data_IF_262149038590
#
_entry.id   IF_262149038590
#
_cell.length_a   1.000
_cell.length_b   1.000
_cell.length_c   1.000
_cell.angle_alpha   90.00
_cell.angle_beta   90.00
_cell.angle_gamma   90.00
#
_symmetry.space_group_name_H-M   'P 1'
#
loop_
_entity.id
_entity.type
_entity.pdbx_description
1 polymer ?
2 non-polymer ?
#
# COMPACT_ATOMS: atom_id res chain seq x y z
N UNK A 1 41.09 -23.06 0.38
CA UNK A 1 41.45 -22.01 1.36
C UNK A 1 40.58 -20.77 1.18
N UNK A 2 41.01 -19.66 1.76
CA UNK A 2 40.27 -18.40 1.67
C UNK A 2 40.27 -17.87 0.24
N UNK A 3 39.45 -18.47 -0.61
CA UNK A 3 39.36 -18.06 -2.01
C UNK A 3 39.10 -16.55 -2.11
N UNK A 4 39.60 -15.94 -3.17
CA UNK A 4 39.43 -14.50 -3.37
C UNK A 4 40.09 -13.70 -2.25
N UNK A 5 40.98 -14.33 -1.49
CA UNK A 5 41.68 -13.66 -0.40
C UNK A 5 40.78 -13.42 0.82
N UNK A 6 39.53 -13.88 0.78
CA UNK A 6 38.62 -13.69 1.90
C UNK A 6 37.28 -14.39 1.67
N UNK A 7 36.79 -14.35 0.44
CA UNK A 7 35.52 -14.98 0.09
C UNK A 7 34.33 -14.17 0.59
N UNK A 8 34.27 -12.89 0.19
CA UNK A 8 33.19 -11.98 0.57
C UNK A 8 32.66 -12.26 1.98
N UNK A 9 33.54 -12.24 2.99
CA UNK A 9 33.16 -12.48 4.38
C UNK A 9 32.40 -11.30 4.98
N UNK A 10 32.83 -10.10 4.63
CA UNK A 10 32.19 -8.88 5.13
C UNK A 10 31.03 -8.47 4.23
N UNK A 11 29.81 -8.79 4.67
CA UNK A 11 28.61 -8.45 3.91
C UNK A 11 28.51 -9.30 2.64
N UNK A 12 27.40 -10.01 2.50
CA UNK A 12 27.17 -10.86 1.34
C UNK A 12 25.79 -10.61 0.74
N UNK A 13 24.78 -10.56 1.60
CA UNK A 13 23.41 -10.33 1.15
C UNK A 13 22.51 -9.96 2.33
N UNK A 14 21.23 -9.76 2.04
CA UNK A 14 20.26 -9.41 3.07
C UNK A 14 20.39 -10.33 4.29
N UNK A 15 20.35 -11.63 4.04
CA UNK A 15 20.46 -12.62 5.11
C UNK A 15 21.63 -12.29 6.03
N UNK A 16 22.69 -11.71 5.46
CA UNK A 16 23.87 -11.35 6.23
C UNK A 16 23.76 -9.92 6.75
N UNK A 17 23.20 -9.04 5.93
CA UNK A 17 23.03 -7.64 6.30
C UNK A 17 22.17 -7.50 7.56
N UNK A 18 21.31 -8.49 7.80
CA UNK A 18 20.42 -8.48 8.96
C UNK A 18 21.18 -8.08 10.23
N UNK A 19 22.46 -8.40 10.27
CA UNK A 19 23.29 -8.08 11.43
C UNK A 19 23.26 -6.58 11.72
N UNK A 20 23.06 -5.78 10.68
CA UNK A 20 23.01 -4.33 10.83
C UNK A 20 21.82 -3.73 10.08
N UNK A 21 21.73 -4.04 8.79
CA UNK A 21 20.63 -3.52 7.99
C UNK A 21 19.28 -3.84 8.58
N UNK A 22 18.97 -5.13 8.69
CA UNK A 22 17.70 -5.57 9.24
C UNK A 22 16.56 -5.31 8.26
N UNK A 23 15.81 -6.35 7.92
CA UNK A 23 14.69 -6.23 7.00
C UNK A 23 13.42 -5.83 7.73
N UNK A 24 13.28 -6.29 8.97
CA UNK A 24 12.11 -5.99 9.78
C UNK A 24 11.87 -4.48 9.86
N UNK A 25 10.83 -4.01 9.18
CA UNK A 25 10.50 -2.60 9.17
C UNK A 25 10.35 -2.06 10.59
N UNK A 26 9.20 -2.33 11.20
CA UNK A 26 8.94 -1.88 12.56
C UNK A 26 8.37 -3.01 13.42
N UNK A 27 8.73 -4.24 13.09
CA UNK A 27 8.26 -5.41 13.84
C UNK A 27 6.74 -5.52 13.79
N UNK A 28 6.18 -5.48 12.59
CA UNK A 28 4.74 -5.58 12.42
C UNK A 28 4.37 -5.92 10.98
N UNK A 29 5.25 -6.65 10.30
CA UNK A 29 5.01 -7.04 8.91
C UNK A 29 4.57 -5.84 8.08
N UNK A 30 4.14 -6.11 6.85
CA UNK A 30 3.68 -5.04 5.96
C UNK A 30 3.19 -5.56 4.59
N UNK A 31 2.87 -6.85 4.49
CA UNK A 31 2.40 -7.41 3.23
C UNK A 31 0.94 -7.03 2.97
N UNK A 32 0.56 -6.86 1.69
CA UNK A 32 -0.81 -6.49 1.31
C UNK A 32 -1.84 -7.50 1.81
N UNK A 33 -2.97 -6.99 2.29
CA UNK A 33 -4.04 -7.84 2.80
C UNK A 33 -5.03 -8.22 1.69
N UNK A 34 -4.68 -7.93 0.44
CA UNK A 34 -5.55 -8.25 -0.69
C UNK A 34 -4.85 -7.97 -2.01
N UNK A 35 -3.85 -8.80 -2.35
CA UNK A 35 -3.07 -8.66 -3.59
C UNK A 35 -3.94 -8.57 -4.84
N UNK A 36 -5.17 -9.09 -4.75
CA UNK A 36 -6.09 -9.07 -5.88
C UNK A 36 -6.15 -7.69 -6.54
N UNK A 37 -5.91 -6.65 -5.75
CA UNK A 37 -5.93 -5.28 -6.26
C UNK A 37 -4.62 -4.56 -5.95
N UNK A 38 -3.51 -5.21 -6.27
CA UNK A 38 -2.19 -4.63 -6.03
C UNK A 38 -1.84 -3.62 -7.11
N UNK A 39 -2.35 -3.85 -8.32
CA UNK A 39 -2.09 -2.95 -9.44
C UNK A 39 -3.28 -2.02 -9.65
N UNK A 40 -2.99 -0.77 -9.96
CA UNK A 40 -4.04 0.22 -10.19
C UNK A 40 -5.11 -0.32 -11.13
N UNK A 41 -4.68 -0.90 -12.24
CA UNK A 41 -5.60 -1.46 -13.22
C UNK A 41 -6.58 -2.42 -12.56
N UNK A 42 -6.04 -3.37 -11.80
CA UNK A 42 -6.87 -4.35 -11.11
C UNK A 42 -7.87 -3.67 -10.20
N UNK A 43 -7.40 -2.68 -9.45
CA UNK A 43 -8.26 -1.93 -8.54
C UNK A 43 -9.47 -1.38 -9.29
N UNK A 44 -9.28 -1.03 -10.56
CA UNK A 44 -10.36 -0.50 -11.37
C UNK A 44 -11.55 -1.45 -11.33
N UNK A 45 -11.30 -2.73 -11.57
CA UNK A 45 -12.36 -3.73 -11.54
C UNK A 45 -13.12 -3.63 -10.23
N UNK A 46 -12.39 -3.38 -9.15
CA UNK A 46 -12.99 -3.27 -7.83
C UNK A 46 -14.21 -2.36 -7.87
N UNK A 47 -14.11 -1.25 -8.60
CA UNK A 47 -15.22 -0.31 -8.71
C UNK A 47 -16.14 -0.65 -9.88
N UNK A 48 -16.31 -1.94 -10.17
CA UNK A 48 -17.18 -2.36 -11.26
C UNK A 48 -18.55 -1.69 -11.13
N UNK A 49 -18.84 -0.77 -12.04
CA UNK A 49 -20.10 -0.04 -12.02
C UNK A 49 -20.11 0.99 -10.91
N UNK A 50 -19.05 1.81 -10.87
CA UNK A 50 -18.92 2.85 -9.86
C UNK A 50 -19.99 3.93 -10.08
N UNK A 51 -20.81 4.23 -9.05
CA UNK A 51 -21.87 5.24 -9.17
C UNK A 51 -21.33 6.60 -9.59
N UNK A 52 -22.24 7.56 -9.75
CA UNK A 52 -21.86 8.91 -10.15
C UNK A 52 -22.00 9.90 -8.99
N UNK A 53 -22.39 9.40 -7.81
CA UNK A 53 -22.55 10.26 -6.64
C UNK A 53 -21.83 9.70 -5.41
N UNK A 54 -21.10 8.58 -5.59
CA UNK A 54 -20.38 7.94 -4.49
C UNK A 54 -19.76 8.96 -3.54
N UNK A 55 -18.75 9.67 -4.02
CA UNK A 55 -18.08 10.69 -3.22
C UNK A 55 -16.79 11.13 -3.90
N UNK A 56 -16.09 10.17 -4.48
CA UNK A 56 -14.82 10.45 -5.16
C UNK A 56 -14.66 9.59 -6.40
N UNK A 57 -13.59 9.84 -7.16
CA UNK A 57 -13.32 9.09 -8.38
C UNK A 57 -12.88 7.66 -8.04
N UNK A 58 -13.21 6.70 -8.91
CA UNK A 58 -12.84 5.29 -8.70
C UNK A 58 -11.34 5.07 -8.83
N UNK A 59 -10.77 5.58 -9.91
CA UNK A 59 -9.34 5.43 -10.13
C UNK A 59 -8.58 6.01 -8.94
N UNK A 60 -8.80 7.29 -8.66
CA UNK A 60 -8.14 7.97 -7.55
C UNK A 60 -8.08 7.08 -6.32
N UNK A 61 -9.17 6.34 -6.07
CA UNK A 61 -9.21 5.43 -4.94
C UNK A 61 -8.12 4.38 -5.09
N UNK A 62 -8.07 3.77 -6.27
CA UNK A 62 -7.04 2.78 -6.56
C UNK A 62 -5.68 3.39 -6.29
N UNK A 63 -5.42 4.54 -6.90
CA UNK A 63 -4.16 5.24 -6.70
C UNK A 63 -3.91 5.47 -5.21
N UNK A 64 -4.99 5.53 -4.44
CA UNK A 64 -4.90 5.73 -3.00
C UNK A 64 -4.79 4.40 -2.25
N UNK A 65 -4.78 3.28 -2.98
CA UNK A 65 -4.68 1.98 -2.36
C UNK A 65 -5.99 1.52 -1.76
N UNK A 66 -7.09 1.96 -2.35
CA UNK A 66 -8.41 1.59 -1.86
C UNK A 66 -9.12 0.64 -2.82
N UNK A 67 -9.64 -0.45 -2.28
CA UNK A 67 -10.35 -1.44 -3.08
C UNK A 67 -11.82 -1.49 -2.68
N UNK A 68 -12.70 -1.31 -3.66
CA UNK A 68 -14.13 -1.32 -3.42
C UNK A 68 -14.62 -2.73 -3.09
N UNK A 69 -15.43 -2.84 -2.04
CA UNK A 69 -15.97 -4.13 -1.61
C UNK A 69 -17.46 -4.24 -1.94
N UNK A 70 -17.92 -3.45 -2.91
CA UNK A 70 -19.32 -3.49 -3.29
C UNK A 70 -20.27 -3.00 -2.20
N UNK A 71 -19.72 -2.40 -1.15
CA UNK A 71 -20.54 -1.90 -0.05
C UNK A 71 -20.88 -0.42 -0.24
N UNK A 72 -21.73 -0.14 -1.22
CA UNK A 72 -22.12 1.24 -1.49
C UNK A 72 -20.93 2.14 -1.72
N UNK A 73 -20.81 3.18 -0.91
CA UNK A 73 -19.70 4.12 -1.04
C UNK A 73 -18.63 3.87 0.02
N UNK A 74 -18.54 2.62 0.47
CA UNK A 74 -17.56 2.25 1.49
C UNK A 74 -16.33 1.61 0.84
N UNK A 75 -15.18 2.25 1.01
CA UNK A 75 -13.93 1.74 0.45
C UNK A 75 -12.97 1.34 1.56
N UNK A 76 -12.05 0.43 1.26
CA UNK A 76 -11.08 -0.03 2.24
C UNK A 76 -9.71 -0.17 1.62
N UNK A 77 -8.68 -0.05 2.45
CA UNK A 77 -7.31 -0.17 1.97
C UNK A 77 -6.87 -1.63 1.99
N UNK A 78 -6.52 -2.14 0.81
CA UNK A 78 -6.11 -3.54 0.65
C UNK A 78 -4.73 -3.82 1.24
N UNK A 79 -3.94 -2.78 1.47
CA UNK A 79 -2.59 -2.96 2.00
C UNK A 79 -2.59 -3.20 3.51
N UNK A 80 -2.90 -2.16 4.28
CA UNK A 80 -2.90 -2.27 5.74
C UNK A 80 -4.22 -2.82 6.28
N UNK A 81 -5.32 -2.52 5.59
CA UNK A 81 -6.62 -2.99 6.05
C UNK A 81 -7.38 -1.88 6.73
N UNK A 82 -7.61 -0.80 5.99
CA UNK A 82 -8.32 0.34 6.52
C UNK A 82 -9.62 0.61 5.79
N UNK A 83 -10.73 0.24 6.42
CA UNK A 83 -12.05 0.46 5.83
C UNK A 83 -12.64 1.77 6.32
N UNK A 84 -13.37 2.46 5.44
CA UNK A 84 -13.98 3.73 5.80
C UNK A 84 -15.33 3.91 5.11
N UNK A 85 -16.35 4.21 5.91
CA UNK A 85 -17.70 4.42 5.40
C UNK A 85 -18.28 5.71 5.96
N UNK A 86 -19.39 6.16 5.39
CA UNK A 86 -20.03 7.39 5.84
C UNK A 86 -19.23 8.61 5.38
N UNK A 87 -18.60 8.48 4.22
CA UNK A 87 -17.80 9.56 3.66
C UNK A 87 -18.63 10.83 3.50
N UNK A 88 -17.94 11.95 3.25
CA UNK A 88 -18.61 13.23 3.07
C UNK A 88 -17.94 14.03 1.96
N UNK A 89 -18.65 15.04 1.41
CA UNK A 89 -18.12 15.88 0.34
C UNK A 89 -16.97 16.77 0.81
N UNK A 90 -15.79 16.55 0.25
CA UNK A 90 -14.63 17.34 0.63
C UNK A 90 -13.53 16.50 1.22
N UNK A 91 -13.91 15.40 1.86
CA UNK A 91 -12.94 14.50 2.48
C UNK A 91 -12.26 13.62 1.43
N UNK A 92 -11.05 14.00 1.04
CA UNK A 92 -10.30 13.25 0.04
C UNK A 92 -10.29 11.77 0.37
N UNK A 93 -10.53 10.94 -0.66
CA UNK A 93 -10.59 9.48 -0.52
C UNK A 93 -9.64 8.96 0.56
N UNK A 94 -8.34 9.03 0.29
CA UNK A 94 -7.34 8.55 1.24
C UNK A 94 -7.06 9.57 2.35
N UNK A 95 -7.43 10.83 2.14
CA UNK A 95 -7.22 11.85 3.16
C UNK A 95 -7.81 11.38 4.50
N UNK A 96 -8.96 10.70 4.41
CA UNK A 96 -9.63 10.18 5.59
C UNK A 96 -9.08 8.80 5.97
N UNK A 97 -8.47 8.13 5.00
CA UNK A 97 -7.87 6.82 5.21
C UNK A 97 -6.72 6.94 6.20
N UNK A 98 -5.92 7.99 6.04
CA UNK A 98 -4.79 8.22 6.93
C UNK A 98 -5.26 8.73 8.28
N UNK A 99 -6.29 9.57 8.28
CA UNK A 99 -6.83 10.12 9.52
C UNK A 99 -7.32 9.00 10.44
N UNK A 100 -7.95 7.99 9.85
CA UNK A 100 -8.47 6.86 10.61
C UNK A 100 -7.46 5.71 10.68
N UNK A 101 -6.52 5.70 9.73
CA UNK A 101 -5.49 4.67 9.69
C UNK A 101 -4.22 5.24 9.05
N UNK A 102 -3.51 6.10 9.79
CA UNK A 102 -2.29 6.75 9.31
C UNK A 102 -1.06 5.84 9.26
N UNK A 103 -1.22 4.58 9.65
CA UNK A 103 -0.09 3.65 9.63
C UNK A 103 -0.01 2.88 8.32
N UNK A 104 -0.61 3.42 7.26
CA UNK A 104 -0.59 2.78 5.95
C UNK A 104 0.72 3.06 5.22
N UNK A 105 1.50 2.01 4.97
CA UNK A 105 2.78 2.14 4.28
C UNK A 105 2.61 2.73 2.88
N UNK A 106 1.40 2.67 2.33
CA UNK A 106 1.15 3.21 1.00
C UNK A 106 0.96 4.72 1.06
N UNK A 107 0.16 5.16 2.02
CA UNK A 107 -0.11 6.58 2.21
C UNK A 107 1.18 7.40 2.21
N UNK A 108 2.06 7.08 3.16
CA UNK A 108 3.33 7.78 3.32
C UNK A 108 4.12 7.89 2.01
N UNK A 109 4.89 6.85 1.69
CA UNK A 109 5.71 6.87 0.49
C UNK A 109 4.97 6.65 -0.81
N UNK A 110 3.64 6.55 -0.76
CA UNK A 110 2.84 6.36 -1.97
C UNK A 110 3.04 4.97 -2.60
N UNK A 111 4.29 4.65 -2.96
CA UNK A 111 4.65 3.38 -3.59
C UNK A 111 4.55 3.49 -5.11
N UNK A 112 5.10 2.50 -5.81
CA UNK A 112 5.09 2.48 -7.27
C UNK A 112 6.14 3.45 -7.82
N UNK A 113 6.32 3.45 -9.14
CA UNK A 113 7.30 4.31 -9.78
C UNK A 113 7.22 5.75 -9.23
N UNK A 114 6.41 6.60 -9.88
CA UNK A 114 6.23 8.00 -9.47
C UNK A 114 7.50 8.61 -8.86
N UNK A 115 8.65 8.25 -9.42
CA UNK A 115 9.93 8.75 -8.93
C UNK A 115 9.96 10.27 -8.94
N UNK A 116 10.15 10.85 -10.12
CA UNK A 116 10.21 12.30 -10.28
C UNK A 116 11.55 12.84 -9.78
N UNK A 117 11.79 12.70 -8.49
CA UNK A 117 13.03 13.18 -7.89
C UNK A 117 14.24 12.50 -8.52
X LIG B 1 -3.90 1.62 4.07
#
# INVERSE_FOLDING_TARGET
RDHFALDRPSETHADYLLRTGQVVDISDTIYPRNPAMYSEEARLKSFQNWPDYAHLTPRELASAGLYYTGIGDQVQCFACGGKLKNWEPGDRAWSEHRRHFPNCFFVLGRNLNIRSE
ZN ZN
#
